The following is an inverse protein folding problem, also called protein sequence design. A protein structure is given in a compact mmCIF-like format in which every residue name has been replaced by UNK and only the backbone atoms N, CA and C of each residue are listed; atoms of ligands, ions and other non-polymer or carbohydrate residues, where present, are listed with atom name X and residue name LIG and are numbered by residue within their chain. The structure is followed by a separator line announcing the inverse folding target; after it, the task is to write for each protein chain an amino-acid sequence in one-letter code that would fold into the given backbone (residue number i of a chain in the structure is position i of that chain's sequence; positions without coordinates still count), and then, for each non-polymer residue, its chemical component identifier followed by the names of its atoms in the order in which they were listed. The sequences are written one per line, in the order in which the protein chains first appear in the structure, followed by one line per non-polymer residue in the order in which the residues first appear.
data_IF_668005783091
#
_entry.id   IF_668005783091
#
_cell.length_a   1.000
_cell.length_b   1.000
_cell.length_c   1.000
_cell.angle_alpha   90.00
_cell.angle_beta   90.00
_cell.angle_gamma   90.00
#
_symmetry.space_group_name_H-M   'P 1'
#
loop_
_entity.id
_entity.type
_entity.pdbx_description
1 polymer ?
#
# COMPACT_ATOMS: atom_id res chain seq x y z
N UNK A 1 15.37 -4.36 15.37
CA UNK A 1 15.13 -4.61 13.50
C UNK A 1 16.45 -5.27 12.51
N UNK A 2 16.03 -6.25 12.00
CA UNK A 2 17.21 -6.31 11.16
C UNK A 2 17.69 -4.82 10.30
N UNK A 3 18.77 -4.84 10.65
CA UNK A 3 19.59 -3.80 9.59
C UNK A 3 19.25 -4.44 8.28
N UNK A 4 18.56 -3.38 7.31
CA UNK A 4 18.32 -2.99 5.77
C UNK A 4 19.40 -3.49 4.55
N UNK A 5 19.60 -3.89 4.07
CA UNK A 5 20.96 -3.68 3.44
C UNK A 5 21.11 -2.49 2.65
N UNK A 6 22.58 -2.23 2.64
CA UNK A 6 22.72 -0.73 1.83
C UNK A 6 22.51 -0.51 0.28
N UNK A 7 21.74 -1.31 -0.10
CA UNK A 7 21.12 -1.08 -1.26
C UNK A 7 19.80 -1.10 -1.27
N UNK A 8 19.40 -1.65 -0.20
CA UNK A 8 17.69 -1.40 0.37
C UNK A 8 17.45 0.26 0.35
N UNK A 9 18.63 0.24 1.63
CA UNK A 9 18.65 1.99 1.91
C UNK A 9 18.69 3.02 1.11
N UNK A 10 19.32 2.93 -0.13
CA UNK A 10 19.52 3.65 -1.16
C UNK A 10 18.51 3.63 -2.06
N UNK A 11 17.44 2.92 -2.07
CA UNK A 11 16.31 2.40 -3.02
C UNK A 11 15.40 3.01 -2.18
N UNK A 12 15.06 3.21 -0.39
CA UNK A 12 14.28 3.86 0.19
C UNK A 12 14.45 5.20 0.16
N UNK A 13 15.54 5.70 0.13
CA UNK A 13 16.13 6.89 -0.17
C UNK A 13 15.61 7.63 -1.16
N UNK A 14 16.20 6.67 -2.34
CA UNK A 14 15.25 7.44 -3.63
C UNK A 14 13.70 7.75 -3.53
N UNK A 15 12.95 6.38 -3.34
CA UNK A 15 11.95 6.93 -2.68
C UNK A 15 11.14 8.05 -2.07
N UNK A 16 11.83 8.24 -0.98
CA UNK A 16 11.62 9.41 -0.06
C UNK A 16 11.76 10.75 -0.92
N UNK A 17 13.04 10.67 -1.88
CA UNK A 17 13.27 12.25 -2.55
C UNK A 17 12.53 11.79 -3.76
N UNK A 18 11.81 10.73 -4.36
CA UNK A 18 10.53 11.21 -5.53
C UNK A 18 9.36 11.27 -5.15
N UNK A 19 9.23 11.50 -4.05
CA UNK A 19 7.89 12.02 -3.37
C UNK A 19 8.14 13.19 -2.62
N UNK A 20 9.50 13.50 -1.96
CA UNK A 20 9.62 14.84 -1.55
C UNK A 20 11.03 14.97 -2.20
N UNK A 21 10.98 15.86 -3.46
CA UNK A 21 12.53 16.25 -4.08
C UNK A 21 13.75 17.23 -2.91
N UNK A 22 12.84 18.08 -2.29
CA UNK A 22 13.39 18.70 -1.52
C UNK A 22 12.59 19.32 0.12
N UNK A 23 13.73 18.60 0.62
CA UNK A 23 13.18 18.45 2.30
C UNK A 23 14.23 19.41 3.02
N UNK A 24 13.90 19.88 3.89
CA UNK A 24 14.51 20.28 5.49
C UNK A 24 14.35 19.65 6.30
N UNK A 25 15.21 19.69 6.89
CA UNK A 25 14.98 19.17 8.52
C UNK A 25 14.09 20.22 9.50
N UNK A 26 13.22 20.38 9.89
CA UNK A 26 12.29 21.31 11.16
C UNK A 26 12.48 20.75 12.56
N UNK A 27 12.98 19.46 12.94
CA UNK A 27 13.60 19.26 14.28
C UNK A 27 13.96 18.23 14.21
N UNK A 28 14.54 17.40 15.33
CA UNK A 28 15.96 16.57 14.92
C UNK A 28 15.74 15.34 14.37
N UNK A 29 14.39 15.40 14.41
CA UNK A 29 13.80 13.36 13.37
C UNK A 29 12.54 13.82 12.15
N UNK A 30 12.38 15.21 12.06
CA UNK A 30 11.73 15.43 11.45
C UNK A 30 11.44 16.73 9.85
N UNK A 31 11.96 15.81 8.94
CA UNK A 31 11.80 16.27 8.17
C UNK A 31 11.18 16.36 6.76
N UNK A 32 11.08 17.79 6.20
CA UNK A 32 9.53 18.50 5.59
C UNK A 32 9.90 19.31 4.24
N UNK A 33 9.16 19.22 3.26
CA UNK A 33 9.04 19.66 2.28
C UNK A 33 8.23 19.51 1.36
N UNK A 34 7.92 19.73 -0.03
CA UNK A 34 6.63 20.07 -0.88
C UNK A 34 6.62 18.40 -1.35
N UNK A 35 5.60 17.95 -1.81
CA UNK A 35 5.31 17.18 -2.70
C UNK A 35 5.88 16.84 -4.19
N UNK A 36 6.04 15.92 -4.83
CA UNK A 36 5.78 15.94 -5.63
C UNK A 36 4.94 15.76 -6.46
N UNK A 37 4.52 16.67 -7.59
CA UNK A 37 2.86 16.45 -8.13
C UNK A 37 3.23 15.61 -9.23
N UNK A 38 3.67 15.15 -10.05
CA UNK A 38 4.95 14.53 -10.78
C UNK A 38 4.25 13.04 -10.34
N UNK A 39 4.51 12.71 -8.79
CA UNK A 39 4.12 11.06 -8.57
C UNK A 39 2.91 10.33 -8.49
N UNK A 40 2.02 11.60 -8.44
CA UNK A 40 0.65 11.51 -8.66
C UNK A 40 -0.47 11.16 -9.64
N UNK A 41 0.37 11.25 -10.55
CA UNK A 41 0.06 11.36 -12.43
C UNK A 41 -0.30 10.09 -13.37
N UNK A 42 0.50 8.98 -12.26
CA UNK A 42 0.33 7.55 -12.19
C UNK A 42 -1.38 7.47 -11.67
N UNK A 43 -1.71 7.69 -10.60
CA UNK A 43 -3.33 7.37 -9.66
C UNK A 43 -4.24 8.03 -10.67
N UNK A 44 -3.76 9.34 -11.87
CA UNK A 44 -5.17 10.03 -11.90
C UNK A 44 -5.97 9.48 -13.62
N UNK A 45 -5.24 8.81 -14.00
CA UNK A 45 -5.97 8.17 -15.16
C UNK A 45 -7.53 7.47 -14.70
N UNK A 46 -8.31 8.87 -14.53
CA UNK A 46 -9.53 8.12 -14.68
C UNK A 46 -10.58 7.45 -13.92
N UNK A 47 -9.32 6.59 -12.87
CA UNK A 47 -10.43 5.81 -11.91
C UNK A 47 -9.85 6.10 -10.21
N UNK A 48 -11.30 5.63 -9.73
CA UNK A 48 -10.80 6.57 -8.21
C UNK A 48 -9.60 5.40 -7.78
N UNK A 49 -8.38 5.97 -6.86
CA UNK A 49 -7.83 5.21 -6.19
C UNK A 49 -8.09 3.69 -5.80
N UNK A 50 -7.17 2.96 -5.87
CA UNK A 50 -7.44 1.81 -5.27
C UNK A 50 -7.62 1.67 -4.07
N UNK A 51 -8.51 1.12 -3.10
CA UNK A 51 -9.33 1.49 -2.07
C UNK A 51 -7.94 1.15 -1.24
N UNK A 52 -7.49 2.14 -0.30
CA UNK A 52 -5.82 2.37 0.44
C UNK A 52 -4.60 3.03 0.21
N UNK A 53 -5.47 3.35 -1.20
CA UNK A 53 -3.92 4.42 -2.02
C UNK A 53 -4.42 5.82 -1.51
N UNK A 54 -4.05 6.24 -1.17
CA UNK A 54 -4.53 7.92 -0.86
C UNK A 54 -4.24 8.81 -2.21
N UNK A 55 -4.85 9.91 -1.96
CA UNK A 55 -4.10 11.06 -3.08
C UNK A 55 -2.30 11.65 -2.50
N UNK A 56 -1.58 11.35 -2.82
CA UNK A 56 -0.92 11.39 -2.76
C UNK A 56 -0.42 13.37 -2.56
N UNK A 57 -0.91 14.03 -3.31
CA UNK A 57 -0.93 15.18 -3.77
C UNK A 57 -1.51 16.08 -2.55
N UNK A 58 -2.00 15.70 -1.57
CA UNK A 58 -1.94 16.60 -0.50
C UNK A 58 -1.30 16.71 0.66
N UNK A 59 -1.03 15.25 1.42
CA UNK A 59 -0.13 15.05 2.78
C UNK A 59 0.44 13.31 1.89
N UNK A 60 1.58 13.26 2.61
CA UNK A 60 2.44 12.15 2.62
C UNK A 60 3.17 12.17 3.84
N UNK A 61 3.07 11.28 4.98
CA UNK A 61 3.77 11.16 6.24
C UNK A 61 4.83 9.74 6.22
N UNK A 62 5.95 9.58 6.17
CA UNK A 62 6.06 8.08 6.47
C UNK A 62 7.65 8.23 7.24
N UNK A 63 7.00 7.22 8.41
CA UNK A 63 8.51 6.86 9.17
C UNK A 63 9.17 5.72 8.51
N UNK A 64 10.71 6.34 8.53
CA UNK A 64 11.79 5.54 8.12
C UNK A 64 12.86 5.69 8.84
N UNK A 65 14.01 5.09 9.10
CA UNK A 65 15.11 5.11 10.24
C UNK A 65 15.33 6.03 11.62
N UNK A 66 13.84 5.79 12.14
CA UNK A 66 13.22 6.69 13.36
C UNK A 66 13.36 8.39 12.79
N UNK A 67 13.03 8.59 11.59
CA UNK A 67 12.93 9.71 11.22
C UNK A 67 11.73 10.05 10.22
N UNK A 68 10.70 11.09 10.26
CA UNK A 68 9.04 11.15 9.94
C UNK A 68 9.62 12.13 8.48
N UNK A 69 9.46 11.64 7.25
CA UNK A 69 9.50 12.57 6.10
C UNK A 69 8.18 13.29 5.79
N UNK A 70 7.72 14.25 5.96
CA UNK A 70 6.51 14.92 5.38
C UNK A 70 6.55 15.51 4.55
N UNK A 71 5.96 15.21 3.38
CA UNK A 71 5.32 15.77 2.32
C UNK A 71 3.62 16.28 2.54
N UNK A 72 3.76 18.13 2.43
CA UNK A 72 2.71 18.62 2.54
C UNK A 72 1.97 19.81 1.86
N UNK A 73 0.97 20.31 1.77
CA UNK A 73 0.84 21.32 1.20
C UNK A 73 0.87 22.20 2.26
N UNK A 74 1.60 23.77 1.88
CA UNK A 74 2.05 25.13 2.60
C UNK A 74 0.80 25.48 3.78
N UNK A 75 -0.45 25.08 3.23
CA UNK A 75 -1.37 25.28 3.60
C UNK A 75 -2.01 24.54 5.19
N UNK A 76 -1.46 23.60 5.33
CA UNK A 76 -1.46 22.68 6.44
C UNK A 76 -0.21 22.18 7.26
N UNK A 77 0.76 22.80 6.42
CA UNK A 77 2.41 22.52 6.67
C UNK A 77 2.42 22.46 8.75
N UNK A 78 2.14 23.98 8.98
CA UNK A 78 2.06 24.24 10.44
C UNK A 78 1.67 23.56 11.20
N UNK A 79 0.05 23.04 11.26
CA UNK A 79 -0.55 22.84 12.06
C UNK A 79 0.03 20.76 11.83
N UNK A 80 0.29 20.51 10.83
CA UNK A 80 0.24 18.77 10.72
C UNK A 80 2.39 19.24 11.47
N UNK A 81 3.00 19.82 11.65
CA UNK A 81 4.34 19.91 11.73
C UNK A 81 4.07 19.66 13.51
N UNK A 82 3.45 20.78 13.78
CA UNK A 82 3.22 20.54 15.78
C UNK A 82 2.18 19.62 15.95
N UNK A 83 1.58 19.05 15.37
CA UNK A 83 1.18 17.57 15.92
C UNK A 83 2.54 16.65 15.78
N UNK A 84 3.43 16.30 14.28
CA UNK A 84 4.05 15.46 14.88
C UNK A 84 4.99 15.73 16.08
N UNK A 85 5.50 16.96 16.25
CA UNK A 85 6.28 17.58 16.99
C UNK A 85 5.92 17.06 18.31
N UNK A 86 4.69 17.01 19.02
CA UNK A 86 4.48 17.33 20.22
C UNK A 86 3.90 15.28 20.86
N UNK A 87 3.69 14.83 19.43
CA UNK A 87 2.86 13.50 19.54
C UNK A 87 3.89 12.20 19.53
N UNK A 88 4.32 11.28 19.89
CA UNK A 88 4.72 10.03 20.12
C UNK A 88 4.89 9.13 19.20
N UNK A 89 5.32 8.68 17.75
CA UNK A 89 6.00 8.05 16.72
C UNK A 89 4.61 7.24 16.94
N UNK A 90 4.65 6.44 17.50
CA UNK A 90 3.40 5.03 17.96
C UNK A 90 2.00 5.32 17.69
N UNK A 91 1.85 6.90 18.30
CA UNK A 91 0.51 7.41 18.29
C UNK A 91 0.53 8.26 16.91
N UNK A 92 1.32 8.44 16.40
CA UNK A 92 0.92 9.13 15.25
C UNK A 92 0.79 7.86 13.97
N UNK A 93 1.59 6.97 13.87
CA UNK A 93 1.29 5.68 13.05
C UNK A 93 0.33 4.63 13.75
N UNK A 94 -1.14 5.75 14.46
CA UNK A 94 -1.93 4.47 14.82
C UNK A 94 -3.44 5.21 14.42
N UNK A 95 -4.48 4.41 14.87
CA UNK A 95 -5.69 5.06 14.76
C UNK A 95 -5.84 6.44 15.48
N UNK A 96 -5.28 6.28 16.25
CA UNK A 96 -5.55 7.87 16.77
C UNK A 96 -4.64 8.90 16.61
N UNK A 97 -3.34 8.66 15.21
CA UNK A 97 -3.03 9.72 14.33
C UNK A 97 -3.99 9.78 13.24
N UNK A 98 -4.37 8.69 12.85
CA UNK A 98 -4.91 9.15 11.62
C UNK A 98 -6.60 9.70 11.60
N UNK A 99 -7.17 9.81 12.94
CA UNK A 99 -8.01 10.24 13.58
C UNK A 99 -7.68 12.20 13.75
N UNK A 100 -6.70 12.21 14.63
CA UNK A 100 -5.80 13.46 14.60
C UNK A 100 -5.65 14.59 13.70
N UNK A 101 -4.76 13.40 12.38
CA UNK A 101 -4.31 14.43 11.30
C UNK A 101 -5.98 14.64 10.20
N UNK A 102 -6.93 13.44 10.12
CA UNK A 102 -7.71 13.71 9.51
C UNK A 102 -8.82 15.00 10.09
N UNK A 103 -8.79 15.01 11.38
CA UNK A 103 -9.43 16.60 12.19
C UNK A 103 -8.56 17.60 11.66
N UNK A 104 -7.42 17.47 11.78
CA UNK A 104 -6.60 18.69 11.24
C UNK A 104 -6.40 18.85 10.30
N UNK A 105 -6.49 17.80 9.19
CA UNK A 105 -6.69 17.72 7.89
C UNK A 105 -7.98 18.69 6.95
N UNK A 106 -8.59 18.22 7.74
CA UNK A 106 -10.36 18.53 7.12
C UNK A 106 -10.84 20.08 6.54
N UNK A 107 -10.55 20.84 7.52
CA UNK A 107 -10.36 22.48 6.92
C UNK A 107 -9.37 22.87 5.94
N UNK A 108 -8.61 21.70 4.95
CA UNK A 108 -7.94 21.69 3.74
C UNK A 108 -8.62 21.36 3.17
N UNK A 109 -9.84 20.46 3.34
CA UNK A 109 -10.43 19.70 1.71
C UNK A 109 -10.22 18.25 1.88
N UNK A 110 -9.48 17.95 2.68
CA UNK A 110 -8.90 16.41 2.72
C UNK A 110 -8.64 15.56 4.09
N UNK A 111 -8.44 14.04 4.08
CA UNK A 111 -8.38 13.25 5.32
C UNK A 111 -7.37 12.81 5.45
N UNK A 112 -6.61 11.59 6.36
CA UNK A 112 -5.96 11.12 6.13
C UNK A 112 -5.85 9.79 6.28
N UNK A 113 -5.69 8.51 5.33
CA UNK A 113 -5.32 7.19 5.31
C UNK A 113 -4.11 6.52 5.87
N UNK A 114 -4.09 5.68 6.62
CA UNK A 114 -3.14 4.57 7.07
C UNK A 114 -3.43 4.58 8.42
N UNK A 115 -2.33 4.09 9.13
CA UNK A 115 -1.30 3.67 8.41
C UNK A 115 -0.97 2.36 7.79
N UNK A 116 0.07 2.32 6.81
CA UNK A 116 0.50 1.20 5.74
C UNK A 116 1.69 0.84 6.07
N UNK A 117 2.02 -0.36 5.98
CA UNK A 117 3.17 -0.60 6.03
C UNK A 117 3.67 -0.94 4.45
N UNK A 118 4.79 -0.41 4.82
CA UNK A 118 5.58 0.04 3.14
C UNK A 118 6.49 -1.30 3.19
N UNK A 119 6.82 -2.10 1.95
CA UNK A 119 7.41 -3.01 1.30
C UNK A 119 8.52 -2.95 0.28
N UNK A 120 9.23 -2.76 0.51
CA UNK A 120 10.12 -3.34 -0.69
C UNK A 120 10.92 -4.94 -0.66
N UNK A 121 11.67 -5.11 -1.66
CA UNK A 121 12.33 -6.87 -2.00
C UNK A 121 13.29 -6.21 -2.84
N UNK A 122 14.88 -7.26 -2.76
CA UNK A 122 16.22 -7.40 -3.40
C UNK A 122 16.06 -8.12 -4.32
N UNK A 123 16.13 -8.28 -5.36
CA UNK A 123 16.34 -9.81 -6.39
C UNK A 123 16.57 -10.83 -5.85
N UNK A 124 17.49 -10.64 -4.90
CA UNK A 124 18.84 -11.85 -4.20
C UNK A 124 17.70 -12.10 -3.53
N UNK A 125 16.96 -11.50 -2.64
CA UNK A 125 15.79 -12.06 -1.70
C UNK A 125 14.54 -12.55 -2.16
N UNK A 126 14.14 -11.96 -3.52
CA UNK A 126 12.88 -12.59 -3.74
C UNK A 126 12.63 -14.31 -4.00
N UNK A 127 11.55 -14.52 -4.17
CA UNK A 127 11.22 -16.31 -4.06
C UNK A 127 10.55 -16.24 -4.85
N UNK A 128 10.77 -17.27 -6.10
CA UNK A 128 10.12 -18.01 -7.09
C UNK A 128 9.12 -19.27 -6.61
N UNK A 129 7.69 -18.46 -6.42
CA UNK A 129 6.93 -19.65 -5.98
C UNK A 129 5.83 -19.89 -7.32
N UNK A 130 6.38 -21.14 -7.66
CA UNK A 130 5.22 -21.89 -8.92
C UNK A 130 4.63 -23.19 -8.49
N UNK A 131 3.41 -22.92 -8.18
CA UNK A 131 2.73 -23.65 -7.36
C UNK A 131 1.29 -23.94 -8.53
N UNK A 132 1.28 -22.83 -9.41
CA UNK A 132 -0.30 -22.85 -10.04
C UNK A 132 0.83 -22.38 -11.62
N UNK A 133 0.06 -22.51 -13.09
CA UNK A 133 0.39 -22.08 -14.40
C UNK A 133 0.21 -20.40 -14.31
N UNK A 134 0.59 -19.44 -15.22
CA UNK A 134 0.55 -18.47 -14.51
C UNK A 134 0.69 -17.75 -16.16
N UNK A 135 -0.58 -17.22 -16.62
CA UNK A 135 -0.53 -16.53 -17.49
C UNK A 135 -0.38 -15.14 -17.44
N UNK A 136 1.17 -14.35 -18.99
CA UNK A 136 1.08 -12.89 -18.92
C UNK A 136 0.54 -12.67 -19.39
N UNK A 137 -0.87 -11.24 -19.40
CA UNK A 137 -1.49 -11.07 -19.92
C UNK A 137 -1.26 -8.88 -19.90
N UNK A 138 -1.26 -8.86 -21.56
CA UNK A 138 -1.36 -7.35 -21.44
C UNK A 138 -2.40 -7.02 -20.89
N UNK A 139 -2.52 -5.57 -20.64
CA UNK A 139 -3.65 -4.62 -20.49
C UNK A 139 -5.11 -5.44 -20.90
N UNK A 140 -4.93 -4.98 -22.37
CA UNK A 140 -6.16 -5.13 -22.98
C UNK A 140 -6.52 -6.91 -23.32
N UNK A 141 -5.64 -7.77 -22.66
CA UNK A 141 -6.62 -8.96 -22.91
C UNK A 141 -6.94 -9.38 -20.85
N UNK A 142 -6.16 -8.93 -20.06
CA UNK A 142 -6.50 -8.65 -18.51
C UNK A 142 -7.69 -8.18 -18.74
N UNK A 143 -8.36 -7.06 -19.19
CA UNK A 143 -9.64 -6.16 -18.85
C UNK A 143 -10.60 -6.70 -19.89
N UNK A 144 -10.46 -7.59 -20.63
CA UNK A 144 -11.31 -8.53 -21.78
C UNK A 144 -12.28 -9.52 -20.75
N UNK A 145 -11.63 -9.79 -19.51
CA UNK A 145 -12.12 -11.22 -18.85
C UNK A 145 -11.91 -10.84 -17.68
N UNK A 146 -11.32 -9.98 -16.77
CA UNK A 146 -11.02 -9.88 -15.43
C UNK A 146 -12.42 -9.35 -15.07
N UNK A 147 -13.33 -9.76 -14.10
CA UNK A 147 -14.42 -9.64 -12.95
C UNK A 147 -13.42 -8.27 -11.89
N UNK A 148 -14.09 -7.03 -12.75
CA UNK A 148 -13.34 -5.92 -11.86
C UNK A 148 -14.27 -5.32 -10.34
N UNK A 149 -15.07 -6.22 -10.19
CA UNK A 149 -15.26 -6.65 -8.64
C UNK A 149 -15.14 -7.45 -7.89
N UNK A 150 -14.68 -8.69 -8.18
CA UNK A 150 -13.53 -9.02 -7.71
C UNK A 150 -12.11 -9.24 -7.21
N UNK A 151 -11.92 -8.82 -8.26
CA UNK A 151 -10.29 -7.67 -8.58
C UNK A 151 -9.85 -6.69 -8.31
N UNK A 152 -10.71 -6.14 -7.38
CA UNK A 152 -10.51 -4.90 -7.20
C UNK A 152 -9.27 -4.13 -6.65
N UNK A 153 -8.18 -4.58 -6.18
CA UNK A 153 -7.07 -4.01 -5.96
C UNK A 153 -6.06 -3.99 -7.24
N UNK A 154 -6.41 -5.01 -8.52
CA UNK A 154 -5.56 -5.18 -9.02
C UNK A 154 -5.70 -3.43 -10.46
N UNK A 155 -4.68 -3.00 -10.80
CA UNK A 155 -5.11 -1.62 -11.49
C UNK A 155 -5.15 -2.13 -13.07
N UNK A 156 -6.86 -1.88 -13.41
CA UNK A 156 -6.83 -1.91 -15.06
C UNK A 156 -5.94 -1.30 -16.07
N UNK A 157 -5.28 -0.14 -15.64
CA UNK A 157 -4.44 0.32 -16.51
C UNK A 157 -2.80 0.03 -16.21
N UNK A 158 -2.71 -1.28 -15.94
CA UNK A 158 -1.70 -2.13 -15.14
C UNK A 158 -0.20 -1.99 -16.64
N UNK A 159 0.68 -2.28 -16.47
CA UNK A 159 1.73 -2.39 -17.33
C UNK A 159 1.59 -3.70 -17.83
N UNK A 160 1.35 -5.22 -17.17
CA UNK A 160 0.94 -6.30 -17.12
C UNK A 160 -0.11 -6.85 -15.88
N UNK A 161 -0.34 -7.76 -16.31
CA UNK A 161 -1.45 -8.88 -15.31
C UNK A 161 -0.72 -10.24 -15.61
N UNK A 162 -0.82 -11.13 -14.23
CA UNK A 162 -0.23 -11.95 -14.28
C UNK A 162 -1.11 -12.79 -13.43
N UNK A 163 -1.89 -13.66 -14.17
CA UNK A 163 -3.21 -14.39 -13.81
C UNK A 163 -3.26 -15.88 -14.06
N UNK A 164 -4.11 -16.35 -13.37
CA UNK A 164 -4.05 -17.77 -13.22
C UNK A 164 -5.75 -18.38 -13.76
N UNK A 165 -5.93 -18.50 -14.70
CA UNK A 165 -7.30 -18.93 -15.56
C UNK A 165 -7.12 -20.27 -15.67
N UNK A 166 -8.72 -20.43 -15.22
CA UNK A 166 -9.40 -21.81 -15.32
C UNK A 166 -10.77 -21.33 -15.58
N UNK A 167 -11.39 -22.34 -17.08
CA UNK A 167 -12.54 -22.48 -17.41
C UNK A 167 -12.72 -20.68 -17.87
N UNK A 168 -11.87 -20.29 -18.78
CA UNK A 168 -12.14 -19.26 -19.44
C UNK A 168 -12.20 -17.91 -17.95
N UNK A 169 -11.80 -17.88 -17.07
CA UNK A 169 -11.92 -17.10 -15.56
C UNK A 169 -10.87 -16.75 -14.67
N UNK A 170 -10.70 -15.56 -14.88
CA UNK A 170 -9.36 -15.66 -13.79
C UNK A 170 -9.74 -16.01 -12.30
N UNK A 171 -9.02 -16.77 -11.83
CA UNK A 171 -8.95 -17.36 -10.68
C UNK A 171 -8.17 -16.83 -9.29
N UNK A 172 -7.34 -16.00 -10.06
CA UNK A 172 -6.07 -15.01 -9.75
C UNK A 172 -5.54 -14.55 -10.11
N UNK A 173 -4.95 -12.96 -9.70
CA UNK A 173 -3.97 -12.07 -10.77
C UNK A 173 -3.48 -11.22 -9.64
N UNK A 174 -2.42 -10.69 -10.56
CA UNK A 174 -1.51 -9.83 -9.84
C UNK A 174 -0.75 -8.77 -10.85
N UNK A 175 -1.23 -7.60 -10.44
CA UNK A 175 -1.07 -6.75 -11.83
C UNK A 175 0.05 -5.80 -11.64
N UNK A 176 1.05 -5.13 -12.09
CA UNK A 176 2.07 -4.16 -12.25
C UNK A 176 1.97 -2.55 -12.22
N UNK A 177 1.69 -1.95 -11.85
CA UNK A 177 1.51 -0.44 -11.96
C UNK A 177 2.64 0.48 -12.24
N UNK A 178 3.31 1.14 -12.25
CA UNK A 178 4.15 1.95 -12.67
C UNK A 178 3.89 2.86 -11.53
N UNK A 179 4.56 3.43 -10.30
CA UNK A 179 4.33 4.51 -9.89
C UNK A 179 5.44 5.30 -9.82
N UNK A 180 6.27 5.47 -11.11
CA UNK A 180 7.34 6.37 -11.09
C UNK A 180 9.37 5.91 -10.91
N UNK A 181 9.87 6.46 -11.61
CA UNK A 181 10.86 6.29 -11.24
C UNK A 181 11.70 5.00 -10.90
N UNK A 182 10.94 3.49 -11.96
CA UNK A 182 11.72 2.56 -11.92
C UNK A 182 10.99 1.58 -10.80
N UNK A 183 10.20 1.90 -10.15
CA UNK A 183 9.58 1.45 -8.91
C UNK A 183 7.98 1.03 -9.43
N UNK A 184 7.52 -0.14 -9.19
CA UNK A 184 6.13 -1.11 -9.28
C UNK A 184 5.67 -1.24 -8.10
N UNK A 185 4.44 -0.94 -8.13
CA UNK A 185 3.36 -1.15 -7.34
C UNK A 185 2.84 -3.29 -7.62
N UNK A 186 2.55 -3.75 -6.76
CA UNK A 186 1.78 -5.25 -7.36
C UNK A 186 0.40 -5.24 -6.44
N UNK A 187 -0.94 -4.81 -6.96
CA UNK A 187 -1.73 -5.24 -6.48
C UNK A 187 -2.15 -6.82 -6.65
N UNK A 188 -3.14 -7.66 -6.05
CA UNK A 188 -3.15 -8.81 -5.90
C UNK A 188 -4.30 -8.95 -5.45
N UNK A 189 -5.04 -10.08 -5.98
CA UNK A 189 -6.47 -10.48 -5.79
C UNK A 189 -6.67 -11.88 -5.92
N UNK A 190 -7.10 -12.72 -5.22
CA UNK A 190 -8.25 -14.01 -5.61
C UNK A 190 -9.33 -14.27 -5.50
N UNK A 191 -9.79 -15.15 -6.30
CA UNK A 191 -11.38 -15.13 -6.48
C UNK A 191 -11.50 -15.95 -5.04
N UNK A 192 -12.86 -15.25 -4.04
CA UNK A 192 -13.25 -15.75 -2.74
C UNK A 192 -13.62 -17.43 -3.26
N UNK A 193 -14.06 -17.60 -4.32
CA UNK A 193 -15.30 -18.92 -4.16
C UNK A 193 -13.88 -20.26 -4.37
N UNK A 194 -12.32 -19.74 -4.36
CA UNK A 194 -11.19 -20.69 -5.00
C UNK A 194 -11.02 -21.58 -4.06
N UNK A 195 -11.15 -22.30 -4.11
CA UNK A 195 -10.58 -23.40 -3.36
C UNK A 195 -8.97 -23.59 -3.11
N UNK A 196 -8.01 -23.50 -3.90
CA UNK A 196 -6.95 -23.23 -4.44
C UNK A 196 -5.99 -23.08 -3.42
N UNK A 197 -5.11 -23.43 -2.61
CA UNK A 197 -4.07 -23.05 -1.74
C UNK A 197 -2.46 -22.25 -2.65
N UNK A 198 -2.14 -20.63 -2.31
CA UNK A 198 -0.94 -20.27 -2.81
C UNK A 198 -1.27 -19.95 -4.33
N UNK A 199 -2.36 -19.72 -4.34
CA UNK A 199 -3.05 -19.06 -5.50
C UNK A 199 -2.21 -17.34 -5.73
N UNK A 200 -2.33 -16.94 -4.88
CA UNK A 200 -1.96 -15.05 -4.65
C UNK A 200 -0.43 -15.08 -4.58
N UNK A 201 -0.14 -16.09 -3.65
CA UNK A 201 1.33 -15.88 -3.80
C UNK A 201 2.57 -16.28 -4.82
N UNK A 202 1.35 -17.27 -5.94
CA UNK A 202 1.99 -17.71 -7.38
C UNK A 202 2.25 -16.39 -8.00
N UNK A 203 0.57 -15.35 -8.39
CA UNK A 203 0.75 -14.54 -9.12
C UNK A 203 1.63 -13.62 -8.61
N UNK A 204 1.64 -13.08 -7.53
CA UNK A 204 2.23 -12.25 -6.82
C UNK A 204 3.92 -12.25 -7.16
N UNK A 205 4.45 -13.39 -6.89
CA UNK A 205 5.95 -13.96 -7.16
C UNK A 205 5.99 -13.93 -8.34
N UNK A 206 5.19 -14.43 -9.66
CA UNK A 206 5.54 -14.18 -10.64
C UNK A 206 5.67 -12.56 -10.96
N UNK A 207 4.31 -11.63 -10.91
CA UNK A 207 5.35 -9.80 -10.96
C UNK A 207 6.26 -9.75 -10.56
N UNK A 208 6.37 -9.87 -9.37
CA UNK A 208 7.75 -9.02 -9.00
C UNK A 208 8.51 -10.18 -9.75
N UNK A 209 9.41 -11.12 -10.05
CA UNK A 209 10.30 -11.97 -10.82
C UNK A 209 10.61 -11.02 -12.25
N UNK A 210 9.27 -10.97 -13.02
CA UNK A 210 8.90 -10.34 -14.17
C UNK A 210 9.78 -9.16 -14.14
N UNK A 211 9.15 -7.57 -12.56
CA UNK A 211 8.97 -6.54 -12.76
C UNK A 211 10.93 -6.64 -12.68
N UNK A 212 11.67 -7.98 -11.83
CA UNK A 212 13.17 -7.49 -11.26
C UNK A 212 13.98 -8.05 -12.89
N UNK A 213 13.84 -8.91 -13.74
CA UNK A 213 14.12 -9.14 -15.21
C UNK A 213 13.75 -8.15 -16.06
N UNK A 214 13.08 -6.50 -15.64
CA UNK A 214 12.92 -5.63 -16.65
C UNK A 214 13.39 -4.31 -15.58
N UNK A 215 14.48 -4.44 -15.09
CA UNK A 215 15.04 -3.59 -14.25
C UNK A 215 14.27 -2.48 -13.68
N UNK A 216 13.02 -3.06 -12.69
CA UNK A 216 12.14 -2.59 -12.04
C UNK A 216 12.28 -3.06 -10.53
N UNK A 217 11.84 -2.02 -9.91
CA UNK A 217 12.21 -2.38 -7.98
C UNK A 217 10.43 -2.78 -7.85
N UNK A 218 10.24 -3.56 -7.55
CA UNK A 218 8.67 -4.19 -6.27
C UNK A 218 8.81 -3.28 -5.46
N UNK A 219 7.35 -2.84 -5.03
CA UNK A 219 7.00 -2.10 -3.84
C UNK A 219 5.32 -2.96 -3.80
N UNK A 220 5.42 -2.20 -2.33
CA UNK A 220 4.15 -3.09 -1.76
C UNK A 220 3.79 -2.14 -0.74
N UNK A 221 2.54 -1.51 -0.45
CA UNK A 221 1.74 -0.43 0.53
C UNK A 221 0.77 -1.30 0.77
N UNK A 222 0.36 -2.00 2.69
CA UNK A 222 -0.53 -2.76 3.05
C UNK A 222 -1.03 -2.45 4.23
N UNK A 223 -2.14 -2.35 4.43
CA UNK A 223 -2.94 -1.76 5.53
C UNK A 223 -2.74 -2.72 6.45
N UNK A 224 -2.45 -2.84 7.96
CA UNK A 224 -2.09 -3.69 8.85
C UNK A 224 -2.63 -4.60 8.99
N UNK A 225 -4.35 -4.30 8.56
CA UNK A 225 -6.00 -5.33 9.14
C UNK A 225 -5.33 -6.29 7.70
N UNK A 226 -4.64 -6.28 6.19
CA UNK A 226 -4.58 -6.84 5.17
C UNK A 226 -3.88 -8.37 5.55
N UNK A 227 -3.59 -9.00 6.77
CA UNK A 227 -2.98 -9.99 6.97
C UNK A 227 -2.71 -10.89 5.68
N UNK A 228 -3.81 -11.42 4.93
CA UNK A 228 -3.46 -12.54 4.00
C UNK A 228 -1.91 -11.98 2.94
N UNK A 229 -2.86 -10.73 2.74
CA UNK A 229 -1.73 -10.28 1.82
C UNK A 229 -0.06 -9.64 2.56
N UNK A 230 -0.23 -9.26 3.48
CA UNK A 230 1.27 -9.24 4.24
C UNK A 230 1.73 -10.49 4.58
N UNK A 231 1.22 -11.35 4.46
CA UNK A 231 1.66 -12.85 4.73
C UNK A 231 1.96 -13.64 3.06
N UNK A 232 1.63 -12.93 1.95
CA UNK A 232 2.17 -13.12 0.97
C UNK A 232 3.41 -12.31 0.38
N UNK A 233 3.10 -11.10 0.70
CA UNK A 233 4.17 -10.26 0.21
C UNK A 233 5.54 -10.96 1.10
N UNK A 234 5.32 -10.75 1.79
CA UNK A 234 6.46 -11.15 3.19
C UNK A 234 7.14 -12.81 2.51
N UNK A 235 6.33 -13.66 2.49
CA UNK A 235 6.66 -15.36 1.91
C UNK A 235 7.31 -14.99 0.54
N UNK A 236 7.09 -13.97 -0.16
CA UNK A 236 7.90 -13.94 -1.92
C UNK A 236 9.03 -12.69 -1.48
N UNK A 237 9.53 -12.41 -0.28
CA UNK A 237 11.04 -11.71 -0.02
C UNK A 237 10.29 -10.13 -0.13
N UNK A 238 9.69 -9.71 0.01
CA UNK A 238 9.46 -8.30 0.66
C UNK A 238 9.38 -8.22 2.07
N UNK A 239 10.22 -7.12 2.23
CA UNK A 239 10.88 -6.55 3.39
C UNK A 239 10.35 -5.31 3.91
N UNK A 240 9.43 -5.44 5.11
CA UNK A 240 9.20 -4.09 5.39
C UNK A 240 10.26 -3.09 6.15
N UNK A 241 10.09 -2.20 5.75
CA UNK A 241 10.81 -0.44 5.46
C UNK A 241 10.64 0.31 6.25
N UNK A 242 9.22 0.09 6.92
CA UNK A 242 8.74 1.64 6.95
C UNK A 242 7.10 1.60 6.89
N UNK A 243 6.44 2.48 7.34
CA UNK A 243 5.18 2.97 7.68
C UNK A 243 4.93 3.83 6.76
N UNK A 244 4.10 4.75 6.21
CA UNK A 244 3.48 5.56 5.28
C UNK A 244 1.68 5.70 5.91
N UNK A 245 1.87 7.27 5.83
CA UNK A 245 0.23 7.84 5.74
C UNK A 245 0.10 8.75 4.51
N UNK A 246 -1.24 8.93 4.19
CA UNK A 246 -1.58 9.60 2.82
C UNK A 246 -2.75 10.36 2.88
N UNK A 247 -2.87 11.28 1.83
CA UNK A 247 -4.02 12.06 1.82
C UNK A 247 -5.08 10.93 1.24
N UNK A 248 -6.49 11.49 1.50
CA UNK A 248 -7.36 10.89 0.89
C UNK A 248 -8.77 11.69 1.24
N UNK A 249 -9.67 11.41 -0.11
CA UNK A 249 -11.05 12.76 -0.06
C UNK A 249 -12.23 12.08 0.98
N UNK A 250 -11.89 10.79 1.33
CA UNK A 250 -13.19 10.73 2.22
C UNK A 250 -12.42 10.46 3.71
N UNK A 251 -12.61 10.29 4.65
CA UNK A 251 -12.60 9.40 6.04
C UNK A 251 -12.68 8.42 5.86
N UNK A 252 -11.77 7.10 6.04
CA UNK A 252 -12.67 6.07 5.36
C UNK A 252 -11.49 5.34 7.14
N UNK A 253 -12.40 4.33 7.98
CA UNK A 253 -11.77 3.70 8.88
C UNK A 253 -11.12 2.17 8.51
N UNK A 254 -10.33 1.80 8.71
CA UNK A 254 -9.91 0.32 8.54
C UNK A 254 -10.73 -0.64 8.84
N UNK A 255 -11.14 -1.58 8.61
CA UNK A 255 -11.68 -2.39 8.50
C UNK A 255 -11.15 -3.78 9.54
N UNK A 256 -12.23 -4.80 10.69
CA UNK A 256 -11.54 -5.60 11.59
C UNK A 256 -10.25 -5.97 10.73
N UNK A 257 -8.97 -7.05 11.30
CA UNK A 257 -8.51 -7.83 10.68
C UNK A 257 -8.57 -8.89 9.81
N UNK A 258 -8.44 -8.91 8.96
CA UNK A 258 -8.73 -10.19 7.83
C UNK A 258 -8.04 -11.25 7.57
N UNK A 259 -8.80 -12.68 7.72
CA UNK A 259 -8.38 -13.57 7.77
C UNK A 259 -8.14 -14.45 9.21
N UNK A 260 -7.29 -15.53 8.87
CA UNK A 260 -7.08 -16.33 10.63
C UNK A 260 -5.87 -16.32 11.26
N UNK A 261 -5.51 -16.59 11.69
CA UNK A 261 -4.46 -17.24 12.34
C UNK A 261 -4.18 -18.75 11.72
N UNK A 262 -5.13 -19.56 12.39
CA UNK A 262 -4.67 -21.11 11.89
C UNK A 262 -6.23 -21.40 11.09
N UNK A 263 -6.45 -22.35 9.95
CA UNK A 263 -8.15 -23.11 10.17
C UNK A 263 -8.52 -23.51 11.15
N UNK A 264 -7.87 -23.98 12.12
CA UNK A 264 -8.54 -24.32 13.59
C UNK A 264 -8.98 -23.47 14.39
N UNK A 265 -8.71 -21.74 14.30
CA UNK A 265 -8.39 -20.82 15.26
C UNK A 265 -9.79 -20.37 15.05
N UNK A 266 -10.94 -20.38 15.62
CA UNK A 266 -12.19 -19.44 15.89
C UNK A 266 -11.93 -17.87 16.03
N UNK A 267 -12.38 -17.22 15.25
CA UNK A 267 -11.90 -16.02 15.34
C UNK A 267 -13.07 -15.05 16.42
N UNK A 268 -13.13 -14.21 17.88
CA UNK A 268 -14.34 -13.91 18.14
C UNK A 268 -14.04 -12.42 18.24
N UNK A 269 -15.67 -11.51 17.93
CA UNK A 269 -15.22 -10.26 18.21
C UNK A 269 -15.54 -10.08 19.43
N UNK A 270 -14.03 -9.32 20.28
CA UNK A 270 -14.00 -8.71 21.26
C UNK A 270 -15.21 -8.05 21.81
N UNK A 271 -15.53 -6.85 20.85
CA UNK A 271 -16.23 -5.97 21.75
C UNK A 271 -17.77 -5.88 21.23
N UNK A 272 -18.54 -5.67 22.10
CA UNK A 272 -20.28 -6.07 21.70
C UNK A 272 -20.67 -5.16 20.67
N UNK A 273 -21.35 -5.54 20.04
CA UNK A 273 -22.17 -4.74 18.90
C UNK A 273 -22.66 -3.34 19.26
N UNK A 274 -23.19 -3.11 20.76
CA UNK A 274 -23.93 -1.78 20.87
C UNK A 274 -22.83 -0.66 21.61
N UNK A 275 -21.80 -1.34 21.24
CA UNK A 275 -20.36 -0.52 21.89
C UNK A 275 -19.15 -0.02 20.32
N UNK A 276 -19.60 -0.67 19.28
CA UNK A 276 -19.01 -0.44 18.18
C UNK A 276 -19.10 1.55 17.73
N UNK A 277 -18.97 2.07 16.58
CA UNK A 277 -18.59 3.33 16.74
C UNK A 277 -20.33 3.17 15.14
N UNK A 278 -21.09 3.99 16.17
CA UNK A 278 -22.50 4.13 14.93
C UNK A 278 -22.22 4.60 14.00
N UNK A 279 -21.90 5.80 13.72
CA UNK A 279 -20.89 6.83 12.82
C UNK A 279 -20.44 6.03 11.73
N UNK A 280 -19.95 4.93 11.48
CA UNK A 280 -19.42 4.33 10.19
C UNK A 280 -20.33 3.87 9.55
N UNK A 281 -20.72 4.17 8.07
CA UNK A 281 -21.45 3.89 7.38
C UNK A 281 -20.99 3.12 6.64
N UNK A 282 -21.43 2.18 5.61
CA UNK A 282 -21.06 1.35 4.37
C UNK A 282 -20.26 2.02 3.25
N UNK A 283 -19.47 1.81 2.93
CA UNK A 283 -18.99 2.55 1.85
C UNK A 283 -19.62 2.16 0.61
N UNK A 284 -20.53 3.24 -0.07
CA UNK A 284 -21.33 3.12 -1.17
C UNK A 284 -20.53 2.72 -2.34
#
# INVERSE_FOLDING_TARGET
MKKISKNLDQIVKLWIKNNIPNYEQSESNIYVGELNKYSSESSTVGTEPLAGHGFKDSIWIFEYDQNIYLGVDNDARQEVQDFLSKTHKDMIFSSYGTYELSRITHKFGYYVWGPSWVLFAEENDWIDINKHDVEILSRNEFNKIVDKKVFWHNDFNCLKAFSVIENEKIIASATLTDIGNNFVEIGVDTHPDSQLSGLGSTVYSAAGRWAFQNGMIPFSSVGPFNIPSTRTQINSGMKYVGVDMTGTKQFAVPPQPLGRPSKEINVVDYYPEWAKNPDISPKK
#
